data_IF_949518284346
#
_entry.id   IF_949518284346
#
_cell.length_a   1.000
_cell.length_b   1.000
_cell.length_c   1.000
_cell.angle_alpha   90.00
_cell.angle_beta   90.00
_cell.angle_gamma   90.00
#
_symmetry.space_group_name_H-M   'P 1'
#
loop_
_entity.id
_entity.type
_entity.pdbx_description
1 polymer ?
#
# COMPACT_ATOMS: atom_id res chain seq x y z
N UNK A 1 -92.60 -7.05 -9.07
CA UNK A 1 -92.12 -6.30 -7.59
C UNK A 1 -90.58 -6.83 -6.95
N UNK A 2 -89.45 -5.88 -6.93
CA UNK A 2 -89.42 -4.39 -6.86
C UNK A 2 -88.06 -4.49 -7.24
N UNK A 3 -87.17 -4.13 -8.00
CA UNK A 3 -86.05 -3.18 -8.40
C UNK A 3 -84.92 -3.44 -7.36
N UNK A 4 -83.50 -3.30 -7.92
CA UNK A 4 -83.05 -2.95 -8.62
C UNK A 4 -81.49 -1.77 -8.17
N UNK A 5 -80.55 -2.37 -8.38
CA UNK A 5 -79.26 -1.29 -9.13
C UNK A 5 -79.21 -0.47 -8.32
N UNK A 6 -78.02 0.06 -7.24
CA UNK A 6 -77.14 1.22 -7.29
C UNK A 6 -75.92 0.76 -7.27
N UNK A 7 -75.66 0.80 -8.22
CA UNK A 7 -73.82 1.08 -8.72
C UNK A 7 -73.04 2.35 -7.73
N UNK A 8 -71.41 2.33 -7.61
CA UNK A 8 -70.97 3.53 -8.00
C UNK A 8 -69.69 3.57 -6.48
N UNK A 9 -68.17 3.02 -6.87
CA UNK A 9 -67.27 3.56 -6.86
C UNK A 9 -67.12 4.99 -6.39
N UNK A 10 -66.25 4.15 -5.19
CA UNK A 10 -64.90 4.83 -4.78
C UNK A 10 -63.79 4.13 -4.97
N UNK A 11 -62.20 4.26 -4.90
CA UNK A 11 -60.91 4.76 -4.63
C UNK A 11 -60.67 3.50 -4.07
N UNK A 12 -59.85 2.25 -4.35
CA UNK A 12 -58.21 2.00 -4.95
C UNK A 12 -57.34 1.96 -4.16
N UNK A 13 -56.65 0.77 -3.66
CA UNK A 13 -55.87 1.05 -3.29
C UNK A 13 -55.31 1.07 -1.89
N UNK A 14 -55.24 -0.76 -1.21
CA UNK A 14 -54.52 -1.16 -0.38
C UNK A 14 -54.26 -2.63 -0.46
N UNK A 15 -53.45 -2.47 -1.82
CA UNK A 15 -52.53 -3.96 -2.18
C UNK A 15 -51.22 -2.97 -1.57
N UNK A 16 -49.74 -3.78 -1.33
CA UNK A 16 -48.69 -3.59 -0.34
C UNK A 16 -49.06 -2.58 0.74
N UNK A 17 -48.31 -3.65 1.36
CA UNK A 17 -46.50 -3.38 1.96
C UNK A 17 -46.94 -4.43 2.72
N UNK A 18 -46.37 -5.93 1.96
CA UNK A 18 -45.23 -6.33 3.12
C UNK A 18 -44.90 -7.40 2.16
N UNK A 19 -43.51 -6.54 1.78
CA UNK A 19 -42.89 -7.11 0.94
C UNK A 19 -40.70 -6.34 1.36
N UNK A 20 -40.43 -7.27 2.07
CA UNK A 20 -38.85 -7.63 1.81
C UNK A 20 -38.11 -5.55 2.18
N UNK A 21 -38.28 -5.28 3.34
CA UNK A 21 -36.92 -4.14 3.62
C UNK A 21 -35.41 -5.47 4.06
N UNK A 22 -35.38 -6.46 3.50
CA UNK A 22 -33.93 -6.77 3.26
C UNK A 22 -32.69 -6.18 2.72
N UNK A 23 -32.52 -4.78 3.55
CA UNK A 23 -31.94 -4.02 3.23
C UNK A 23 -30.45 -4.66 3.22
N UNK A 24 -30.14 -5.17 2.37
CA UNK A 24 -28.83 -5.78 1.79
C UNK A 24 -27.65 -4.58 1.88
N UNK A 25 -27.71 -5.09 3.31
CA UNK A 25 -26.35 -4.74 3.81
C UNK A 25 -25.37 -5.57 2.54
N UNK A 26 -25.19 -5.31 1.34
CA UNK A 26 -23.54 -6.00 0.85
C UNK A 26 -22.96 -5.10 1.49
N UNK A 27 -22.23 -5.64 2.07
CA UNK A 27 -20.96 -5.31 3.22
C UNK A 27 -19.67 -5.35 1.82
N UNK A 28 -19.50 -4.14 1.64
CA UNK A 28 -18.33 -4.02 0.56
C UNK A 28 -17.46 -3.99 1.44
N UNK A 29 -17.03 -5.58 1.32
CA UNK A 29 -15.62 -5.31 2.30
C UNK A 29 -14.57 -4.55 1.20
N UNK A 30 -14.28 -3.63 2.06
CA UNK A 30 -13.35 -2.43 1.13
C UNK A 30 -11.86 -3.61 1.32
N UNK A 31 -11.63 -4.77 0.61
CA UNK A 31 -10.06 -5.03 -0.30
C UNK A 31 -9.49 -3.96 -0.05
N UNK A 32 -8.23 -4.23 1.00
CA UNK A 32 -7.33 -3.07 0.73
C UNK A 32 -6.81 -3.05 -1.06
N UNK A 33 -6.11 -2.20 -1.20
CA UNK A 33 -5.42 -2.46 -2.14
C UNK A 33 -4.17 -3.16 -2.66
N UNK A 34 -3.42 -3.49 -1.60
CA UNK A 34 -2.63 -4.84 -1.63
C UNK A 34 -2.75 -5.97 -1.81
N UNK A 35 -3.91 -6.81 -1.16
CA UNK A 35 -4.77 -7.90 -1.18
C UNK A 35 -4.13 -9.52 -2.91
N UNK A 36 -4.16 -8.31 -3.72
CA UNK A 36 -4.42 -9.35 -4.85
C UNK A 36 -2.31 -9.22 -5.31
N UNK A 37 -1.50 -8.49 -4.63
CA UNK A 37 -0.20 -8.54 -4.66
C UNK A 37 0.47 -9.81 -4.54
N UNK A 38 1.19 -10.07 -5.22
CA UNK A 38 2.10 -11.62 -4.95
C UNK A 38 3.55 -11.38 -5.24
N UNK A 39 3.61 -10.53 -6.09
CA UNK A 39 5.23 -9.25 -6.54
C UNK A 39 5.09 -8.29 -6.80
N UNK A 40 5.66 -7.35 -6.65
CA UNK A 40 6.01 -5.87 -7.14
C UNK A 40 7.47 -5.17 -7.19
N UNK A 41 7.64 -5.67 -8.64
CA UNK A 41 9.07 -4.70 -9.16
C UNK A 41 9.07 -3.53 -9.55
N UNK A 42 9.50 -2.20 -9.41
CA UNK A 42 9.52 -1.15 -9.54
C UNK A 42 11.36 -0.34 -9.95
N UNK A 43 11.05 0.97 -10.72
CA UNK A 43 12.27 1.79 -9.80
C UNK A 43 11.84 2.29 -9.23
N UNK A 44 12.18 3.56 -8.20
CA UNK A 44 11.37 4.79 -7.47
C UNK A 44 12.26 6.20 -7.74
N UNK A 45 11.77 6.87 -7.56
CA UNK A 45 12.65 8.34 -7.76
C UNK A 45 11.85 9.01 -5.88
N UNK A 46 12.50 9.01 -4.99
CA UNK A 46 11.94 9.21 -3.63
C UNK A 46 12.13 11.06 -3.58
N UNK A 47 11.65 12.06 -3.59
CA UNK A 47 12.05 13.09 -2.85
C UNK A 47 11.45 13.28 -1.35
N UNK A 48 12.53 13.80 -0.69
CA UNK A 48 12.30 14.16 0.70
C UNK A 48 12.53 15.53 0.85
N UNK A 49 11.40 16.28 2.08
CA UNK A 49 11.27 18.01 2.01
C UNK A 49 11.73 18.13 3.23
N UNK A 50 12.31 18.44 3.56
CA UNK A 50 12.09 19.21 4.87
C UNK A 50 12.07 20.27 4.98
N UNK A 51 12.08 21.57 5.90
CA UNK A 51 12.53 22.86 6.14
C UNK A 51 13.47 23.81 5.09
N UNK A 52 14.63 22.49 5.17
CA UNK A 52 15.52 22.97 4.74
C UNK A 52 15.65 22.98 3.32
N UNK A 53 15.89 21.71 2.90
CA UNK A 53 16.41 21.25 1.35
C UNK A 53 15.51 19.61 1.18
N UNK A 54 15.90 19.56 0.24
CA UNK A 54 14.98 18.36 -0.76
C UNK A 54 16.11 17.75 -1.13
N UNK A 55 15.70 16.68 -0.38
CA UNK A 55 16.92 15.32 -0.79
C UNK A 55 16.29 14.22 -1.86
N UNK A 56 16.73 13.81 -2.85
CA UNK A 56 16.26 13.35 -3.99
C UNK A 56 16.90 11.86 -4.45
N UNK A 57 16.63 10.70 -4.31
CA UNK A 57 16.78 9.43 -3.93
C UNK A 57 16.27 8.60 -5.18
N UNK A 58 17.13 7.82 -5.80
CA UNK A 58 16.27 7.10 -7.19
C UNK A 58 16.94 5.17 -7.10
N UNK A 59 16.51 4.39 -7.40
CA UNK A 59 16.45 3.38 -7.19
C UNK A 59 15.85 2.24 -7.66
N UNK A 60 15.73 1.39 -6.81
CA UNK A 60 14.83 -0.16 -7.27
C UNK A 60 14.05 -0.82 -6.00
N UNK A 61 13.10 -1.45 -6.46
CA UNK A 61 12.13 -1.69 -5.48
C UNK A 61 11.73 -3.23 -5.67
N UNK A 62 11.49 -4.01 -4.92
CA UNK A 62 11.59 -5.55 -5.07
C UNK A 62 10.93 -6.21 -3.96
N UNK A 63 9.68 -6.61 -3.99
CA UNK A 63 8.77 -7.09 -2.92
C UNK A 63 8.26 -8.47 -3.33
N UNK A 64 8.30 -9.08 -2.72
CA UNK A 64 7.55 -10.43 -2.13
C UNK A 64 6.17 -11.24 -1.23
N UNK A 65 5.56 -10.88 -1.41
CA UNK A 65 4.47 -11.44 -0.44
C UNK A 65 4.85 -12.64 0.53
N UNK A 66 4.81 -12.99 1.20
CA UNK A 66 4.09 -11.99 2.39
C UNK A 66 4.68 -10.97 3.58
N UNK A 67 6.42 -11.19 3.08
CA UNK A 67 7.14 -10.03 4.07
C UNK A 67 8.60 -9.44 3.71
N UNK A 68 8.99 -10.04 2.27
CA UNK A 68 9.92 -9.95 2.01
C UNK A 68 10.23 -8.48 1.21
N UNK A 69 10.72 -7.56 1.72
CA UNK A 69 11.45 -6.97 0.88
C UNK A 69 12.77 -6.24 0.09
N UNK A 70 12.87 -5.37 -0.89
CA UNK A 70 14.58 -5.14 -1.03
C UNK A 70 14.35 -3.68 -1.97
N UNK A 71 14.70 -2.76 -0.98
CA UNK A 71 15.25 -1.49 -1.31
C UNK A 71 16.43 -1.32 -2.08
N UNK A 72 16.94 -0.73 -3.32
CA UNK A 72 18.16 -0.89 -3.87
C UNK A 72 18.39 0.85 -4.27
N UNK A 73 19.02 1.92 -3.17
CA UNK A 73 19.16 2.92 -3.51
C UNK A 73 20.50 3.00 -4.98
N UNK A 74 20.20 4.12 -5.58
CA UNK A 74 21.34 4.09 -6.75
C UNK A 74 22.06 5.36 -6.67
N UNK A 75 21.26 6.16 -6.00
CA UNK A 75 21.09 7.62 -6.33
C UNK A 75 21.11 8.18 -4.95
N UNK A 76 21.36 9.58 -4.19
CA UNK A 76 22.96 9.77 -4.63
C UNK A 76 23.69 9.23 -3.80
N UNK A 77 23.82 8.22 -3.22
CA UNK A 77 24.40 7.32 -2.37
C UNK A 77 23.95 5.93 -2.25
N UNK A 78 24.94 5.02 -2.57
CA UNK A 78 24.57 3.77 -3.09
C UNK A 78 24.45 2.50 -1.28
N UNK A 79 23.02 2.12 -1.34
CA UNK A 79 22.73 1.20 -0.12
C UNK A 79 21.78 0.29 -0.17
N UNK A 80 22.01 -0.99 0.43
CA UNK A 80 20.64 -1.59 0.08
C UNK A 80 19.91 -1.90 1.31
N UNK A 81 18.72 -1.72 1.09
CA UNK A 81 18.02 -2.54 2.64
C UNK A 81 16.93 -3.72 2.38
N UNK A 82 17.29 -4.63 2.99
CA UNK A 82 16.62 -6.46 2.83
C UNK A 82 15.15 -6.26 4.10
N UNK A 83 14.20 -6.28 3.84
CA UNK A 83 13.65 -6.56 4.94
C UNK A 83 12.57 -7.57 4.99
N UNK A 84 12.82 -8.50 6.18
CA UNK A 84 12.31 -9.65 5.84
C UNK A 84 11.71 -10.24 7.50
N UNK A 85 10.01 -10.64 7.82
CA UNK A 85 9.94 -10.85 8.92
C UNK A 85 10.16 -10.10 10.28
N UNK A 86 10.03 -8.87 10.05
CA UNK A 86 10.30 -7.65 10.75
C UNK A 86 11.88 -7.11 11.12
N UNK A 87 12.48 -8.19 10.76
CA UNK A 87 14.12 -7.62 10.53
C UNK A 87 14.95 -6.75 9.47
N UNK A 88 15.07 -5.74 9.62
CA UNK A 88 15.98 -5.22 8.65
C UNK A 88 17.33 -5.30 8.76
N UNK A 89 17.90 -5.42 7.15
CA UNK A 89 19.54 -5.36 7.33
C UNK A 89 19.61 -4.36 6.11
N UNK A 90 20.30 -3.73 6.39
CA UNK A 90 20.83 -2.28 5.94
C UNK A 90 21.84 -2.42 5.55
N UNK A 91 22.68 -2.32 4.06
CA UNK A 91 24.21 -2.64 3.97
C UNK A 91 24.60 -1.24 3.22
N UNK A 92 25.57 -0.55 3.71
CA UNK A 92 25.90 0.46 3.13
C UNK A 92 27.70 0.53 2.33
N UNK A 93 27.46 -0.03 1.05
CA UNK A 93 28.64 -0.14 0.77
C UNK A 93 30.19 0.94 0.67
N UNK A 94 29.52 2.54 0.80
CA UNK A 94 30.40 3.14 0.92
C UNK A 94 31.06 3.25 2.53
N UNK A 95 30.29 2.76 3.27
CA UNK A 95 31.20 2.64 5.01
C UNK A 95 31.57 1.22 5.26
N UNK A 96 31.60 0.45 4.11
CA UNK A 96 31.88 -0.94 4.23
C UNK A 96 30.75 -1.34 5.47
N UNK A 97 29.85 -1.47 5.93
CA UNK A 97 29.11 -1.64 6.69
C UNK A 97 28.09 -2.44 6.71
N UNK A 98 27.43 -3.59 7.60
CA UNK A 98 25.82 -3.58 7.55
C UNK A 98 25.73 -3.63 9.13
N UNK A 99 24.26 -2.93 9.34
CA UNK A 99 23.33 -2.59 10.29
C UNK A 99 22.33 -4.05 10.01
N UNK A 100 22.06 -4.81 10.99
CA UNK A 100 20.90 -5.34 11.63
C UNK A 100 20.18 -5.04 12.67
N UNK A 101 18.99 -4.71 12.71
CA UNK A 101 18.00 -4.73 13.83
C UNK A 101 16.61 -4.73 13.25
N UNK A 102 15.59 -4.54 14.43
CA UNK A 102 14.16 -4.87 14.19
C UNK A 102 13.89 -3.85 13.34
N UNK A 103 12.58 -4.13 12.57
CA UNK A 103 11.76 -3.21 11.83
C UNK A 103 10.38 -3.25 12.28
N UNK A 104 9.50 -2.06 12.14
CA UNK A 104 7.94 -1.88 12.21
C UNK A 104 7.73 -1.72 10.95
N UNK A 105 8.40 -1.40 10.22
CA UNK A 105 8.10 -0.83 8.43
C UNK A 105 7.94 -2.06 7.76
N UNK A 106 6.10 -2.36 7.42
CA UNK A 106 6.11 -3.25 6.41
C UNK A 106 5.24 -2.61 5.66
N UNK A 107 5.97 -2.49 4.49
CA UNK A 107 5.51 -1.51 3.23
C UNK A 107 3.98 -2.56 2.51
N UNK A 108 4.42 -3.78 2.61
CA UNK A 108 3.35 -4.64 2.08
C UNK A 108 2.04 -4.25 3.03
N UNK A 109 2.69 -4.06 4.30
CA UNK A 109 1.18 -4.11 5.45
C UNK A 109 0.32 -2.71 5.15
N UNK A 110 1.40 -1.67 4.65
CA UNK A 110 0.42 -0.13 4.75
C UNK A 110 -0.25 -0.24 3.09
N UNK A 111 0.04 -1.12 2.34
CA UNK A 111 -0.24 -1.68 1.24
C UNK A 111 -1.71 -2.57 1.06
N UNK A 112 -1.56 -3.66 2.02
CA UNK A 112 -3.18 -4.27 2.12
C UNK A 112 -3.47 -3.43 2.98
N UNK A 113 -3.67 -2.42 4.31
CA UNK A 113 -3.75 -1.64 4.91
C UNK A 113 -4.65 -0.35 4.11
N UNK A 114 -4.46 -0.25 3.29
CA UNK A 114 -4.66 0.96 2.32
C UNK A 114 -6.43 0.88 1.81
N UNK A 115 -6.99 1.57 2.28
CA UNK A 115 -8.58 1.14 1.65
C UNK A 115 -8.91 2.77 0.97
N UNK A 116 -9.69 2.56 -0.17
CA UNK A 116 -10.41 3.44 -1.42
C UNK A 116 -10.49 4.43 -0.72
N UNK A 117 -10.53 5.32 -1.53
CA UNK A 117 -11.22 6.87 -1.00
C UNK A 117 -12.24 7.41 -2.23
N UNK A 118 -12.93 8.06 -1.29
CA UNK A 118 -13.68 8.80 -2.98
C UNK A 118 -13.43 9.48 -4.29
N UNK A 119 -12.22 9.88 -3.81
CA UNK A 119 -11.02 10.96 -4.85
C UNK A 119 -10.40 9.67 -5.73
N UNK A 120 -10.38 8.75 -4.91
CA UNK A 120 -9.79 7.19 -5.97
C UNK A 120 -8.39 7.30 -4.95
N UNK A 121 -7.75 7.99 -4.15
CA UNK A 121 -6.73 7.74 -3.78
C UNK A 121 -6.97 6.26 -2.82
N UNK A 122 -5.86 5.66 -2.03
CA UNK A 122 -6.13 5.01 -1.13
C UNK A 122 -5.33 5.44 0.42
N UNK A 123 -5.84 5.26 1.41
CA UNK A 123 -4.90 6.04 2.77
C UNK A 123 -5.00 4.73 4.04
N UNK A 124 -3.90 5.01 4.48
CA UNK A 124 -3.86 3.87 5.96
C UNK A 124 -3.20 5.04 6.73
N UNK A 125 -3.09 4.29 7.80
CA UNK A 125 -2.96 5.09 9.44
C UNK A 125 -1.86 4.00 9.63
N UNK A 126 -0.68 3.82 9.66
CA UNK A 126 0.19 2.78 10.56
C UNK A 126 1.11 3.65 11.09
N UNK A 127 1.67 3.38 12.61
CA UNK A 127 2.23 3.55 13.65
C UNK A 127 2.46 5.36 13.66
N UNK A 128 0.91 5.70 14.00
CA UNK A 128 0.63 7.24 13.76
C UNK A 128 0.92 7.84 12.51
N UNK A 129 1.24 7.09 11.27
CA UNK A 129 1.82 8.35 10.39
C UNK A 129 0.67 7.85 9.47
N UNK A 130 0.12 8.84 8.68
CA UNK A 130 -0.65 8.98 7.65
C UNK A 130 -0.08 8.36 6.00
N UNK A 131 -0.43 7.36 5.37
CA UNK A 131 0.05 7.18 4.42
C UNK A 131 -1.16 7.29 3.15
N UNK A 132 -0.51 7.88 2.22
CA UNK A 132 -1.64 8.06 0.89
C UNK A 132 -0.78 7.79 -0.42
N UNK A 133 -1.61 6.36 -0.82
CA UNK A 133 -1.21 5.82 -2.07
C UNK A 133 -1.95 6.20 -3.67
N UNK A 134 -1.74 6.64 -4.43
CA UNK A 134 -1.99 7.22 -5.50
C UNK A 134 -1.41 5.65 -6.56
N UNK A 135 -3.04 5.26 -6.94
CA UNK A 135 -3.09 4.13 -8.45
C UNK A 135 -3.38 5.02 -9.83
N UNK A 136 -3.18 3.91 -10.48
CA UNK A 136 -3.24 3.98 -11.99
C UNK A 136 -4.41 3.01 -11.98
N UNK A 137 -5.65 2.56 -12.49
CA UNK A 137 -6.02 1.04 -12.21
C UNK A 137 -5.77 0.53 -10.92
N UNK A 138 -4.71 -1.02 -10.79
CA UNK A 138 -4.49 -1.29 -9.97
C UNK A 138 -2.80 -1.11 -10.09
N UNK A 139 -2.07 -0.37 -10.72
CA UNK A 139 -0.66 -0.08 -10.44
C UNK A 139 -0.48 1.42 -9.87
N UNK A 140 0.04 0.53 -8.49
CA UNK A 140 1.04 1.91 -7.91
C UNK A 140 1.83 3.10 -8.50
N UNK A 141 1.18 4.60 -8.27
CA UNK A 141 2.41 5.50 -8.95
C UNK A 141 2.98 6.30 -8.05
N UNK A 142 1.91 6.45 -6.79
CA UNK A 142 2.84 7.21 -6.11
C UNK A 142 2.44 6.66 -4.66
N UNK A 143 3.12 7.02 -2.97
CA UNK A 143 3.10 6.76 -2.21
C UNK A 143 3.96 8.04 -1.65
N UNK A 144 2.68 8.84 -0.63
CA UNK A 144 2.70 9.91 0.25
C UNK A 144 2.89 9.79 1.41
N UNK A 145 3.62 10.45 2.68
CA UNK A 145 3.74 10.21 4.07
C UNK A 145 4.62 10.87 4.72
N UNK A 146 4.31 11.81 5.83
CA UNK A 146 5.25 12.81 6.63
C UNK A 146 5.70 11.87 7.95
N UNK A 147 6.92 11.88 7.53
CA UNK A 147 8.08 11.30 8.47
C UNK A 147 8.01 11.74 10.05
N UNK A 148 8.48 11.07 11.19
CA UNK A 148 8.73 11.60 12.64
C UNK A 148 9.16 13.37 12.73
N UNK A 149 10.05 13.60 11.55
CA UNK A 149 10.67 14.81 11.58
C UNK A 149 10.09 15.69 11.16
N UNK A 150 8.93 15.63 10.51
CA UNK A 150 8.05 16.95 9.81
C UNK A 150 8.17 16.83 8.18
N UNK A 151 9.43 15.76 7.81
CA UNK A 151 9.08 15.78 6.22
C UNK A 151 8.50 15.09 5.56
N UNK A 152 8.02 15.90 4.47
CA UNK A 152 7.10 15.36 3.48
C UNK A 152 8.00 14.68 2.82
N UNK A 153 7.20 12.88 2.37
CA UNK A 153 8.80 12.02 2.22
C UNK A 153 7.10 11.80 0.48
N UNK A 154 7.68 11.98 -0.47
CA UNK A 154 7.10 11.44 -1.88
C UNK A 154 7.71 10.16 -2.76
N UNK A 155 7.28 8.95 -2.76
CA UNK A 155 7.92 8.09 -3.48
C UNK A 155 7.16 7.79 -4.96
N UNK A 156 7.58 7.94 -5.99
CA UNK A 156 6.88 7.93 -7.35
C UNK A 156 7.48 6.55 -7.27
N UNK A 157 6.38 5.97 -8.22
CA UNK A 157 7.10 4.69 -9.26
C UNK A 157 6.90 4.47 -10.38
N UNK A 158 7.79 3.68 -10.84
CA UNK A 158 7.97 3.63 -12.25
C UNK A 158 8.14 2.47 -13.05
N UNK A 159 7.77 1.96 -14.18
CA UNK A 159 8.27 0.68 -14.84
C UNK A 159 7.62 -0.33 -13.78
N UNK A 160 6.69 0.11 -13.04
CA UNK A 160 6.08 -0.93 -12.35
C UNK A 160 5.39 -2.60 -12.78
N UNK A 161 6.01 -3.51 -12.16
CA UNK A 161 5.23 -5.01 -12.80
C UNK A 161 4.75 -5.35 -11.44
N UNK A 162 3.84 -5.68 -11.39
CA UNK A 162 2.93 -6.74 -10.49
C UNK A 162 2.68 -8.37 -10.98
N UNK A 163 2.85 -9.03 -9.94
CA UNK A 163 2.84 -10.55 -10.07
C UNK A 163 3.69 -11.00 -10.94
N UNK A 164 4.76 -10.76 -11.56
CA UNK A 164 5.90 -11.21 -12.42
C UNK A 164 6.34 -12.32 -11.19
N UNK A 165 7.26 -12.80 -11.85
CA UNK A 165 8.29 -14.23 -11.39
C UNK A 165 9.55 -12.97 -11.12
N UNK A 166 10.02 -13.38 -9.37
CA UNK A 166 10.82 -12.72 -8.62
C UNK A 166 11.81 -14.17 -8.14
N UNK A 167 13.21 -14.17 -8.50
CA UNK A 167 14.06 -15.16 -7.65
C UNK A 167 14.32 -14.75 -6.21
N UNK A 168 13.73 -15.84 -5.45
CA UNK A 168 14.13 -15.94 -4.19
C UNK A 168 15.61 -15.33 -3.96
N UNK A 169 16.69 -15.47 -4.26
CA UNK A 169 17.89 -15.47 -4.66
C UNK A 169 18.25 -13.35 -4.81
N UNK A 170 17.16 -12.80 -4.90
CA UNK A 170 16.80 -10.97 -5.22
C UNK A 170 17.22 -10.79 -3.64
N UNK A 171 16.24 -11.67 -2.40
CA UNK A 171 16.17 -11.41 -0.93
C UNK A 171 17.25 -11.87 -0.52
N UNK A 172 17.77 -12.38 -0.79
CA UNK A 172 18.79 -13.13 0.11
C UNK A 172 20.50 -12.01 -0.04
N UNK A 173 20.37 -11.79 1.31
CA UNK A 173 21.88 -10.95 1.77
C UNK A 173 23.21 -11.56 1.76
N UNK A 174 23.86 -11.60 0.98
CA UNK A 174 25.52 -12.26 1.48
C UNK A 174 25.84 -10.96 1.63
N UNK A 175 26.88 -11.10 2.91
CA UNK A 175 27.65 -9.83 3.44
C UNK A 175 29.16 -10.13 2.40
N UNK A 176 29.74 -9.17 2.28
CA UNK A 176 31.23 -9.27 1.35
C UNK A 176 31.82 -9.31 2.72
N UNK A 177 33.50 -10.13 2.10
CA UNK A 177 34.20 -10.26 3.30
C UNK A 177 34.75 -9.05 3.53
N UNK A 178 34.95 -9.03 5.13
CA UNK A 178 35.42 -7.89 5.91
C UNK A 178 34.47 -7.07 6.05
N UNK A 179 33.37 -6.92 5.63
CA UNK A 179 32.53 -5.90 5.85
C UNK A 179 32.30 -5.82 7.49
N UNK A 180 31.81 -4.76 8.25
CA UNK A 180 31.70 -4.63 9.52
C UNK A 180 30.39 -4.90 9.58
N UNK A 181 29.64 -5.46 11.01
CA UNK A 181 28.20 -5.96 11.45
C UNK A 181 27.95 -5.89 12.17
N UNK A 182 26.86 -4.38 12.11
CA UNK A 182 26.79 -3.89 13.68
C UNK A 182 25.28 -4.43 14.01
N UNK A 183 25.08 -5.47 15.25
CA UNK A 183 23.81 -5.71 15.35
C UNK A 183 22.77 -4.85 16.47
N UNK A 184 21.99 -4.13 16.16
CA UNK A 184 21.21 -3.58 17.25
C UNK A 184 19.27 -3.88 17.86
#
# INVERSE_FOLDING_TARGET
MVVGLVAAISQSLRVLFICAVFSGIVCNIAYGYGEHIKTLQANFTQRTVSQESVLVYGGKLYIKAPSQVKWVYETPIQKEIYIETGKATIYEPALEQVSVGKTKIDFLEILHKAKRQQDGSYTTDFEGTRYVLIVDGDIPKKLTFTDEFDNVVEIALHNVRLNSALSDEIFVFVPPVGVDIIEQ
#
